data_IF_425189477139
#
_entry.id   IF_425189477139
#
_cell.length_a   1.000
_cell.length_b   1.000
_cell.length_c   1.000
_cell.angle_alpha   90.00
_cell.angle_beta   90.00
_cell.angle_gamma   90.00
#
_symmetry.space_group_name_H-M   'P 1'
#
loop_
_entity.id
_entity.type
_entity.pdbx_description
1 polymer ?
#
# COMPACT_ATOMS: atom_id res chain seq x y z
N UNK A 1 -4.46 -5.12 -7.15
CA UNK A 1 -4.70 -5.69 -5.30
C UNK A 1 -4.81 -4.59 -3.95
N UNK A 2 -4.05 -3.76 -4.10
CA UNK A 2 -4.35 -2.49 -2.80
C UNK A 2 -5.87 -1.89 -3.43
N UNK A 3 -5.71 -0.96 -4.48
CA UNK A 3 -6.65 -0.26 -4.77
C UNK A 3 -7.91 -1.01 -4.95
N UNK A 4 -7.86 -2.22 -5.78
CA UNK A 4 -9.08 -3.18 -5.02
C UNK A 4 -9.66 -3.33 -4.71
N UNK A 5 -8.27 -3.76 -2.97
CA UNK A 5 -9.33 -3.92 -1.62
C UNK A 5 -9.87 -2.61 -1.26
N UNK A 6 -9.01 -1.39 -1.14
CA UNK A 6 -9.60 -0.41 -0.42
C UNK A 6 -11.14 -0.09 -1.15
N UNK A 7 -10.90 -0.39 -2.64
CA UNK A 7 -11.97 -0.17 -3.56
C UNK A 7 -13.64 -1.18 -3.10
N UNK A 8 -12.98 -2.17 -2.85
CA UNK A 8 -13.86 -3.19 -2.16
C UNK A 8 -14.67 -2.77 -0.43
N UNK A 9 -13.85 -2.28 0.15
CA UNK A 9 -13.94 -1.51 1.55
C UNK A 9 -15.21 -0.71 1.20
N UNK A 10 -14.61 0.25 0.19
CA UNK A 10 -15.21 1.52 0.68
C UNK A 10 -16.67 1.30 -0.08
N UNK A 11 -17.07 0.25 -1.17
CA UNK A 11 -18.21 -0.69 -1.40
C UNK A 11 -19.16 -1.03 -0.51
N UNK A 12 -18.50 -2.03 0.69
CA UNK A 12 -19.13 -2.35 1.69
C UNK A 12 -19.46 -1.11 2.56
N UNK A 13 -18.57 -0.28 2.84
CA UNK A 13 -19.28 0.83 3.75
C UNK A 13 -20.20 1.38 3.18
N UNK A 14 -20.24 1.93 2.01
CA UNK A 14 -21.56 2.48 1.32
C UNK A 14 -22.68 1.65 1.49
N UNK A 15 -23.07 0.63 1.44
CA UNK A 15 -23.80 -0.58 1.65
C UNK A 15 -24.52 -0.61 2.72
N UNK A 16 -23.35 -0.80 3.44
CA UNK A 16 -23.48 -0.59 5.23
C UNK A 16 -24.65 0.42 5.66
N UNK A 17 -23.81 1.47 4.86
CA UNK A 17 -24.78 3.10 5.17
C UNK A 17 -25.90 3.13 5.09
N UNK A 18 -25.93 2.39 3.60
CA UNK A 18 -27.84 2.48 2.78
C UNK A 18 -28.71 1.88 4.02
N UNK A 19 -27.82 0.38 4.09
CA UNK A 19 -29.15 -0.38 4.67
C UNK A 19 -29.04 0.36 6.50
N UNK A 20 -28.43 1.20 7.20
CA UNK A 20 -28.65 1.67 8.35
C UNK A 20 -29.68 2.64 8.43
N UNK A 21 -29.74 3.83 7.21
CA UNK A 21 -29.77 5.04 7.88
C UNK A 21 -31.23 5.22 6.53
N UNK A 22 -31.19 4.54 5.54
CA UNK A 22 -32.38 4.61 4.45
C UNK A 22 -33.96 3.84 5.03
N UNK A 23 -34.74 4.51 4.41
CA UNK A 23 -36.09 3.65 4.77
C UNK A 23 -36.54 2.79 3.53
N UNK A 24 -35.32 1.11 3.43
CA UNK A 24 -35.57 0.49 1.82
C UNK A 24 -36.68 -0.57 2.57
N UNK A 25 -37.24 -0.38 1.06
CA UNK A 25 -37.98 -1.73 0.90
C UNK A 25 -37.30 -3.02 1.32
N UNK A 26 -38.40 -4.05 2.08
CA UNK A 26 -37.77 -5.13 2.82
C UNK A 26 -37.11 -6.28 1.69
N UNK A 27 -37.55 -6.05 0.28
CA UNK A 27 -37.21 -6.61 -0.51
C UNK A 27 -36.06 -6.32 -1.21
N UNK A 28 -35.20 -5.08 -1.31
CA UNK A 28 -34.60 -4.32 -1.67
C UNK A 28 -33.07 -4.33 -0.67
N UNK A 29 -33.49 -4.25 0.27
CA UNK A 29 -33.18 -4.50 2.21
C UNK A 29 -32.48 -6.03 2.19
N UNK A 30 -32.68 -7.04 1.74
CA UNK A 30 -32.94 -8.57 1.35
C UNK A 30 -31.40 -8.85 -0.08
N UNK A 31 -31.57 -8.02 -0.58
CA UNK A 31 -30.81 -8.31 -2.00
C UNK A 31 -29.62 -6.98 -1.41
N UNK A 32 -29.48 -5.90 -0.98
CA UNK A 32 -28.17 -5.66 -0.69
C UNK A 32 -27.59 -6.32 0.53
N UNK A 33 -28.49 -6.98 1.86
CA UNK A 33 -27.52 -8.18 2.45
C UNK A 33 -26.89 -9.14 1.51
N UNK A 34 -27.49 -9.80 0.94
CA UNK A 34 -26.42 -10.77 -0.16
C UNK A 34 -25.42 -10.16 -0.67
N UNK A 35 -25.69 -8.27 -1.84
CA UNK A 35 -24.99 -8.25 -2.37
C UNK A 35 -23.49 -7.73 -0.96
N UNK A 36 -24.10 -7.20 0.02
CA UNK A 36 -22.74 -7.45 0.82
C UNK A 36 -22.16 -8.47 1.59
N UNK A 37 -22.78 -9.34 1.37
CA UNK A 37 -21.80 -11.02 2.01
C UNK A 37 -21.33 -11.26 0.82
N UNK A 38 -21.85 -10.76 -0.47
CA UNK A 38 -20.60 -11.31 -1.55
C UNK A 38 -19.65 -10.58 -1.49
N UNK A 39 -19.64 -9.32 -1.34
CA UNK A 39 -18.49 -8.22 -1.17
C UNK A 39 -17.20 -8.49 0.08
N UNK A 40 -17.64 -8.88 0.83
CA UNK A 40 -16.83 -9.57 2.06
C UNK A 40 -16.66 -10.74 1.65
N UNK A 41 -17.41 -11.90 1.72
CA UNK A 41 -16.53 -13.08 0.47
C UNK A 41 -15.11 -12.54 0.41
N UNK A 42 -15.80 -11.85 -1.09
CA UNK A 42 -14.08 -11.11 -2.14
C UNK A 42 -13.15 -10.41 -1.35
N UNK A 43 -13.57 -9.71 -0.60
CA UNK A 43 -12.50 -8.78 0.78
C UNK A 43 -11.72 -9.79 1.31
N UNK A 44 -12.28 -10.90 2.06
CA UNK A 44 -11.48 -11.96 2.64
C UNK A 44 -10.66 -12.78 1.73
N UNK A 45 -10.92 -13.29 0.54
CA UNK A 45 -10.04 -13.29 -0.37
C UNK A 45 -8.87 -12.68 -1.33
N UNK A 46 -8.95 -11.37 -1.50
CA UNK A 46 -8.35 -10.57 -1.68
C UNK A 46 -7.23 -10.62 -0.04
N UNK A 47 -7.86 -10.36 0.96
CA UNK A 47 -6.66 -10.43 2.71
C UNK A 47 -5.93 -11.33 2.62
N UNK A 48 -6.34 -12.64 2.00
CA UNK A 48 -5.53 -13.70 2.33
C UNK A 48 -4.27 -13.86 1.20
N UNK A 49 -4.88 -13.25 -0.48
CA UNK A 49 -3.75 -13.03 -1.28
C UNK A 49 -2.62 -12.44 -0.82
N UNK A 50 -3.01 -10.53 -0.57
CA UNK A 50 -2.19 -10.35 -0.23
C UNK A 50 -1.21 -10.87 1.49
N UNK A 51 -1.72 -11.53 2.26
CA UNK A 51 -0.98 -11.91 3.25
C UNK A 51 0.57 -12.85 3.15
N UNK A 52 -0.05 -13.59 1.78
CA UNK A 52 0.41 -14.87 1.38
C UNK A 52 1.42 -14.03 0.08
N UNK A 53 1.08 -13.07 -0.36
CA UNK A 53 2.45 -12.18 -1.14
C UNK A 53 3.09 -11.67 -0.42
N UNK A 54 2.56 -10.72 0.82
CA UNK A 54 3.40 -10.57 2.09
C UNK A 54 4.38 -11.59 2.41
N UNK A 55 4.06 -12.69 2.83
CA UNK A 55 4.75 -13.25 3.56
C UNK A 55 6.09 -13.97 2.37
N UNK A 56 5.83 -14.54 0.42
CA UNK A 56 6.52 -14.33 0.52
C UNK A 56 7.48 -13.18 -0.09
N UNK A 57 7.51 -12.14 -0.09
CA UNK A 57 8.44 -10.93 -0.04
C UNK A 57 9.45 -11.22 1.09
N UNK A 58 8.63 -11.32 2.34
CA UNK A 58 9.74 -11.48 3.88
C UNK A 58 10.49 -12.70 3.78
N UNK A 59 10.09 -13.80 3.10
CA UNK A 59 11.25 -14.93 2.95
C UNK A 59 11.98 -14.64 2.01
N UNK A 60 12.40 -13.25 1.43
CA UNK A 60 13.69 -13.23 0.52
C UNK A 60 14.09 -12.24 1.59
N UNK A 61 14.31 -11.80 2.57
CA UNK A 61 14.76 -10.90 3.58
C UNK A 61 14.98 -12.09 4.79
N UNK A 62 15.71 -11.03 5.88
CA UNK A 62 16.20 -11.56 6.77
C UNK A 62 15.04 -12.49 7.76
N UNK A 63 15.00 -13.72 8.11
CA UNK A 63 14.16 -14.52 8.88
C UNK A 63 13.14 -14.08 10.10
N UNK A 64 13.99 -13.00 11.01
CA UNK A 64 13.78 -12.81 12.19
C UNK A 64 13.29 -10.46 11.95
N UNK A 65 14.06 -10.46 11.25
CA UNK A 65 14.02 -8.94 11.37
C UNK A 65 13.40 -8.25 9.69
N UNK A 66 13.49 -9.12 8.56
CA UNK A 66 12.83 -8.64 7.56
C UNK A 66 13.56 -8.04 6.59
N UNK A 67 12.76 -6.53 6.18
CA UNK A 67 13.31 -6.04 5.47
C UNK A 67 13.91 -4.59 6.12
N UNK A 68 15.20 -3.92 5.35
CA UNK A 68 15.72 -3.10 6.49
C UNK A 68 14.83 -1.94 6.90
N UNK A 69 14.89 -1.55 5.71
CA UNK A 69 14.46 -0.10 4.81
C UNK A 69 12.97 -0.07 5.18
N UNK A 70 12.04 -1.05 5.94
CA UNK A 70 10.89 -1.05 5.33
C UNK A 70 10.01 -1.97 6.68
N UNK A 71 8.96 -1.35 6.86
CA UNK A 71 8.02 -1.79 8.36
C UNK A 71 6.59 -2.53 7.81
N UNK A 72 6.54 -3.32 6.84
CA UNK A 72 5.70 -3.26 6.21
C UNK A 72 5.60 -2.44 4.83
N UNK A 73 3.94 -1.75 5.52
CA UNK A 73 4.05 -0.35 4.35
C UNK A 73 4.68 0.51 4.65
N UNK A 74 4.83 0.94 5.93
CA UNK A 74 5.94 2.25 6.17
C UNK A 74 7.45 1.99 6.06
N UNK A 75 8.12 3.47 5.76
CA UNK A 75 9.50 3.33 6.13
C UNK A 75 10.04 2.99 7.48
N UNK A 76 11.20 2.50 7.74
CA UNK A 76 11.35 1.97 9.01
C UNK A 76 12.34 3.50 9.75
N UNK A 77 12.28 3.04 10.81
CA UNK A 77 13.05 4.42 11.42
C UNK A 77 14.18 4.32 10.99
N UNK A 78 15.63 3.33 10.53
CA UNK A 78 16.48 3.46 9.97
C UNK A 78 16.38 4.22 8.40
N UNK A 79 15.44 4.04 7.84
CA UNK A 79 15.30 4.25 5.99
C UNK A 79 14.61 6.06 6.66
N UNK A 80 13.81 6.31 7.99
CA UNK A 80 13.64 7.94 8.20
C UNK A 80 15.12 8.26 8.35
N UNK A 81 15.86 7.72 9.17
CA UNK A 81 17.38 8.43 9.23
C UNK A 81 18.09 8.58 8.27
N UNK A 82 18.02 7.80 6.99
CA UNK A 82 18.76 7.39 6.09
C UNK A 82 18.27 8.68 5.13
N UNK A 83 17.05 8.77 5.22
CA UNK A 83 16.50 9.85 4.13
C UNK A 83 16.65 11.35 5.01
N UNK A 84 16.88 11.53 6.10
CA UNK A 84 17.02 12.68 6.90
C UNK A 84 18.16 13.55 6.96
N UNK A 85 18.76 12.45 6.65
CA UNK A 85 20.65 12.67 7.09
C UNK A 85 21.40 12.68 6.08
N UNK A 86 21.13 11.38 4.96
CA UNK A 86 22.00 11.51 3.68
C UNK A 86 21.58 12.26 2.74
N UNK A 87 21.89 13.20 2.12
CA UNK A 87 21.85 13.59 0.56
C UNK A 87 21.93 12.38 -0.13
N UNK A 88 23.03 11.99 -0.29
CA UNK A 88 23.20 10.67 -0.95
C UNK A 88 23.41 9.40 -0.05
N UNK A 89 22.86 8.33 -0.79
CA UNK A 89 23.21 6.57 0.09
C UNK A 89 23.19 6.00 -0.70
N UNK A 90 24.68 4.79 -1.04
CA UNK A 90 24.64 3.62 -1.76
C UNK A 90 25.54 2.65 -0.45
N UNK A 91 25.61 1.60 -1.05
CA UNK A 91 26.30 0.43 -0.26
C UNK A 91 27.74 0.43 0.02
N UNK A 92 28.37 1.34 -1.25
CA UNK A 92 29.79 1.55 -0.74
C UNK A 92 30.62 2.90 -1.66
N UNK A 93 31.17 3.81 -1.22
CA UNK A 93 31.87 4.74 -1.45
C UNK A 93 32.15 4.95 -3.22
N UNK A 94 32.84 3.01 -3.65
CA UNK A 94 33.68 2.77 -4.79
C UNK A 94 32.32 3.05 -5.67
N UNK A 95 31.09 2.74 -5.23
CA UNK A 95 30.18 3.22 -6.20
C UNK A 95 29.96 4.59 -6.96
N UNK A 96 30.34 5.70 -6.34
CA UNK A 96 30.80 6.82 -6.61
C UNK A 96 31.21 7.19 -7.68
N UNK A 97 32.55 6.38 -7.73
CA UNK A 97 33.52 6.50 -9.04
C UNK A 97 32.72 6.03 -10.34
N UNK A 98 31.94 5.42 -10.41
CA UNK A 98 31.33 4.79 -11.50
C UNK A 98 31.03 6.02 -12.23
N UNK A 99 30.34 7.32 -11.38
CA UNK A 99 30.01 8.66 -12.47
C UNK A 99 30.93 9.60 -12.55
N UNK A 100 30.32 10.36 -12.88
CA UNK A 100 31.37 11.46 -13.71
C UNK A 100 31.58 12.51 -12.13
N UNK A 101 32.89 12.77 -11.69
CA UNK A 101 32.83 14.25 -11.41
C UNK A 101 31.81 15.30 -11.10
N UNK A 102 32.07 15.24 -12.32
CA UNK A 102 30.91 17.04 -12.14
C UNK A 102 29.39 16.38 -12.83
N UNK A 103 28.70 15.29 -11.74
CA UNK A 103 27.35 14.65 -12.34
C UNK A 103 26.73 15.53 -11.17
N UNK A 104 25.21 15.92 -11.65
CA UNK A 104 24.09 16.87 -10.67
C UNK A 104 23.37 15.69 -10.46
N UNK A 105 23.39 15.70 -9.37
CA UNK A 105 22.44 14.66 -8.25
C UNK A 105 21.49 15.42 -8.03
N UNK A 106 19.80 14.74 -8.56
CA UNK A 106 18.69 15.67 -8.89
C UNK A 106 17.53 14.73 -7.91
N UNK A 107 16.71 14.72 -6.72
CA UNK A 107 16.21 13.70 -6.63
C UNK A 107 14.89 14.02 -7.07
N UNK A 108 14.10 12.53 -6.91
CA UNK A 108 12.82 12.29 -7.60
C UNK A 108 11.79 13.24 -6.54
N UNK A 109 10.68 13.96 -7.63
CA UNK A 109 9.73 14.57 -6.72
C UNK A 109 8.73 13.80 -5.77
N UNK A 110 8.74 14.52 -4.53
CA UNK A 110 7.87 13.76 -3.37
C UNK A 110 6.52 13.75 -3.55
N UNK A 111 5.64 12.53 -3.76
CA UNK A 111 4.01 13.18 -3.67
C UNK A 111 3.37 12.70 -2.70
N UNK A 112 2.35 13.87 -2.20
CA UNK A 112 1.53 13.81 -0.94
C UNK A 112 0.60 12.58 -1.37
N UNK A 113 0.05 11.69 -0.37
CA UNK A 113 -0.90 10.35 -0.22
C UNK A 113 -2.32 11.43 -1.47
N UNK A 114 -2.52 12.31 -2.02
CA UNK A 114 -3.44 13.06 -2.45
C UNK A 114 -3.26 12.92 -3.97
N UNK A 115 -1.78 13.01 -4.25
CA UNK A 115 -1.30 13.64 -5.41
C UNK A 115 -0.97 12.76 -6.49
N UNK A 116 -1.37 11.45 -5.48
CA UNK A 116 -0.74 9.81 -6.73
C UNK A 116 -2.04 10.04 -7.73
N UNK A 117 -3.28 10.35 -7.50
CA UNK A 117 -4.10 10.43 -8.64
C UNK A 117 -3.83 11.24 -10.30
N UNK A 118 -2.61 12.05 -9.81
CA UNK A 118 -2.23 12.66 -11.08
C UNK A 118 -1.26 12.15 -11.40
N UNK A 119 -0.41 11.24 -11.54
CA UNK A 119 0.65 10.81 -11.96
C UNK A 119 0.24 9.86 -13.20
N UNK A 120 0.74 10.45 -14.39
CA UNK A 120 0.71 9.40 -15.66
C UNK A 120 0.88 8.33 -15.15
N UNK A 121 0.74 6.63 -15.32
CA UNK A 121 0.86 5.34 -14.88
C UNK A 121 1.95 4.79 -16.13
#
# INVERSE_FOLDING_TARGET
MRNERDSVEDMIHHLSWSLKFEDINEKDKQEMLSAVKDLVCKRDEVRLNLQEAQRESHKKFHNVWGQLMKTGYQSSRFAHQVERYACLYTSQVSNLRLYSPEKYYKPSEDFMSHEFHLLPL
#
